data_IF_069030596381
#
_entry.id   IF_069030596381
#
_cell.length_a   1.000
_cell.length_b   1.000
_cell.length_c   1.000
_cell.angle_alpha   90.00
_cell.angle_beta   90.00
_cell.angle_gamma   90.00
#
_symmetry.space_group_name_H-M   'P 1'
#
loop_
_entity.id
_entity.type
_entity.pdbx_description
1 polymer ?
#
# COMPACT_ATOMS: atom_id res chain seq x y z
N UNK A 1 -22.16 -12.18 12.84
CA UNK A 1 -21.10 -12.44 13.17
C UNK A 1 -19.53 -11.96 12.55
N UNK A 2 -19.35 -10.48 12.31
CA UNK A 2 -18.51 -10.24 11.75
C UNK A 2 -17.26 -9.58 12.08
N UNK A 3 -16.00 -10.75 11.18
CA UNK A 3 -14.92 -10.35 12.14
C UNK A 3 -14.12 -9.26 11.78
N UNK A 4 -13.43 -8.33 12.86
CA UNK A 4 -13.68 -6.47 11.60
C UNK A 4 -12.20 -6.93 11.56
N UNK A 5 -11.76 -7.68 10.45
CA UNK A 5 -10.27 -7.61 9.64
C UNK A 5 -10.64 -7.90 8.56
N UNK A 6 -10.18 -7.05 7.53
CA UNK A 6 -10.36 -6.77 6.17
C UNK A 6 -9.95 -8.30 5.49
N UNK A 7 -10.40 -8.86 4.98
CA UNK A 7 -10.43 -10.17 4.00
C UNK A 7 -8.72 -10.12 3.41
N UNK A 8 -7.86 -9.39 3.25
CA UNK A 8 -6.84 -9.69 2.76
C UNK A 8 -6.13 -9.77 4.01
N UNK A 9 -6.60 -9.35 5.58
CA UNK A 9 -5.31 -9.70 6.71
C UNK A 9 -5.60 -11.17 7.40
N UNK A 10 -6.81 -11.63 6.76
CA UNK A 10 -6.82 -13.11 6.87
C UNK A 10 -6.48 -13.82 6.37
N UNK A 11 -6.66 -13.51 5.03
CA UNK A 11 -6.28 -14.34 3.62
C UNK A 11 -4.87 -14.54 3.37
N UNK A 12 -3.85 -13.21 3.78
CA UNK A 12 -2.21 -13.36 3.50
C UNK A 12 -1.42 -14.28 4.19
N UNK A 13 -1.59 -14.49 5.79
CA UNK A 13 -0.96 -15.09 6.62
C UNK A 13 -1.89 -17.12 6.27
N UNK A 14 -2.77 -17.00 6.06
CA UNK A 14 -3.40 -18.49 5.97
C UNK A 14 -2.53 -18.99 4.10
N UNK A 15 -2.72 -17.97 3.24
CA UNK A 15 -2.22 -18.30 2.20
C UNK A 15 -0.28 -18.68 2.19
N UNK A 16 0.38 -17.81 3.27
CA UNK A 16 1.48 -18.24 3.08
C UNK A 16 1.85 -19.23 4.34
N UNK A 17 1.10 -19.51 4.82
CA UNK A 17 1.15 -20.92 5.54
C UNK A 17 1.03 -21.93 4.71
N UNK A 18 -0.06 -21.92 4.10
CA UNK A 18 -0.39 -22.87 3.11
C UNK A 18 0.63 -23.13 2.08
N UNK A 19 1.14 -22.19 1.70
CA UNK A 19 2.20 -22.57 0.50
C UNK A 19 3.47 -22.63 0.52
N UNK A 20 3.80 -22.53 2.07
CA UNK A 20 5.00 -22.86 2.75
C UNK A 20 5.16 -24.66 2.87
N UNK A 21 3.87 -24.69 3.61
CA UNK A 21 3.22 -26.47 3.29
C UNK A 21 3.77 -27.33 2.23
N UNK A 22 2.90 -26.30 1.13
CA UNK A 22 2.97 -27.52 -0.01
C UNK A 22 4.15 -27.11 -1.39
N UNK A 23 4.90 -26.38 -0.39
CA UNK A 23 7.08 -26.07 -1.12
C UNK A 23 7.85 -26.46 -0.28
N UNK A 24 7.46 -27.32 0.95
CA UNK A 24 8.68 -27.73 1.54
C UNK A 24 8.95 -28.92 0.93
N UNK A 25 10.40 -28.94 0.86
CA UNK A 25 11.31 -30.04 0.30
C UNK A 25 11.15 -30.14 -1.49
N UNK A 26 10.83 -29.48 -2.09
CA UNK A 26 11.08 -28.80 -3.17
C UNK A 26 11.76 -27.98 -3.60
N UNK A 27 13.03 -28.64 -4.78
CA UNK A 27 13.60 -27.74 -5.06
C UNK A 27 13.50 -25.95 -5.22
N UNK A 28 13.89 -25.08 -4.91
CA UNK A 28 13.97 -23.97 -5.64
C UNK A 28 14.39 -23.58 -7.04
N UNK A 29 13.84 -23.43 -7.71
CA UNK A 29 13.86 -23.46 -9.58
C UNK A 29 13.60 -21.57 -9.73
N UNK A 30 15.17 -20.98 -10.12
CA UNK A 30 14.82 -20.04 -10.90
C UNK A 30 13.92 -19.54 -12.02
N UNK A 31 13.17 -18.41 -12.30
CA UNK A 31 12.01 -18.50 -13.33
C UNK A 31 13.21 -17.80 -14.68
N UNK A 32 13.23 -19.18 -15.39
CA UNK A 32 14.26 -18.89 -16.30
C UNK A 32 13.38 -17.67 -17.19
N UNK A 33 13.56 -16.23 -17.05
CA UNK A 33 12.66 -15.35 -17.31
C UNK A 33 13.90 -14.80 -18.73
N UNK A 34 13.16 -14.69 -19.82
CA UNK A 34 13.65 -13.20 -21.03
C UNK A 34 14.31 -12.50 -20.38
N UNK A 35 15.30 -12.02 -20.84
CA UNK A 35 15.97 -11.04 -20.33
C UNK A 35 15.40 -9.42 -20.88
N UNK A 36 14.78 -8.86 -19.46
CA UNK A 36 13.89 -7.56 -19.92
C UNK A 36 14.65 -6.69 -20.38
N UNK A 37 14.55 -5.84 -21.98
CA UNK A 37 14.99 -4.53 -21.79
C UNK A 37 14.79 -3.68 -20.85
N UNK A 38 15.14 -2.75 -20.41
CA UNK A 38 15.23 -1.46 -19.69
C UNK A 38 15.00 -0.43 -20.62
N UNK A 39 14.18 0.31 -20.74
CA UNK A 39 14.13 1.43 -21.55
C UNK A 39 13.62 2.67 -20.99
N UNK A 40 14.35 4.03 -20.70
CA UNK A 40 13.47 5.15 -19.99
C UNK A 40 12.68 5.20 -21.21
N UNK A 41 11.03 5.50 -20.14
CA UNK A 41 9.78 5.63 -20.99
C UNK A 41 9.09 6.87 -20.52
N UNK A 42 8.89 8.15 -21.20
CA UNK A 42 8.16 9.23 -20.85
C UNK A 42 6.95 8.86 -20.09
N UNK A 43 6.38 8.98 -18.74
CA UNK A 43 5.25 8.99 -17.97
C UNK A 43 4.05 9.29 -18.25
N UNK A 44 3.89 10.17 -19.27
CA UNK A 44 2.93 10.66 -20.00
C UNK A 44 2.44 9.93 -21.36
N UNK A 45 3.32 10.14 -21.95
CA UNK A 45 3.29 9.50 -23.72
C UNK A 45 3.38 8.12 -23.31
N UNK A 46 3.76 7.30 -22.74
CA UNK A 46 4.67 6.07 -22.83
C UNK A 46 5.63 5.85 -24.26
N UNK A 47 6.02 6.95 -24.45
CA UNK A 47 7.34 6.74 -25.58
C UNK A 47 8.31 6.58 -24.83
N UNK A 48 9.42 6.65 -25.96
CA UNK A 48 10.98 7.05 -24.99
C UNK A 48 11.24 8.50 -24.76
N UNK A 49 11.80 8.33 -23.33
CA UNK A 49 11.50 9.90 -23.16
C UNK A 49 13.00 10.52 -23.94
N UNK A 50 12.63 11.62 -23.87
CA UNK A 50 13.55 12.78 -24.66
C UNK A 50 13.86 13.29 -23.25
N UNK A 51 15.14 14.80 -23.56
CA UNK A 51 15.73 14.80 -22.82
C UNK A 51 15.19 15.85 -21.45
N UNK A 52 13.64 16.11 -22.07
CA UNK A 52 12.96 17.35 -21.15
C UNK A 52 11.61 16.33 -20.47
N UNK A 53 11.52 14.89 -20.74
CA UNK A 53 10.47 14.39 -20.06
C UNK A 53 11.08 13.58 -18.50
N UNK A 54 9.96 13.62 -17.89
CA UNK A 54 10.13 12.78 -16.41
C UNK A 54 10.22 11.44 -17.15
N UNK A 55 11.70 10.61 -17.02
CA UNK A 55 11.59 9.32 -17.76
C UNK A 55 11.32 8.34 -16.50
N UNK A 56 10.80 7.48 -16.64
CA UNK A 56 10.95 6.21 -15.81
C UNK A 56 11.28 4.90 -16.68
N UNK A 57 12.13 3.82 -15.90
CA UNK A 57 12.43 3.20 -16.25
C UNK A 57 11.80 2.07 -15.85
N UNK A 58 11.07 1.72 -17.31
CA UNK A 58 10.08 0.24 -17.74
C UNK A 58 10.75 -1.30 -18.00
N UNK A 59 10.39 -2.33 -17.78
CA UNK A 59 11.14 -3.36 -18.42
C UNK A 59 10.20 -3.46 -19.61
N UNK A 60 10.61 -4.17 -20.66
CA UNK A 60 10.34 -4.56 -21.91
C UNK A 60 10.67 -6.03 -22.23
N UNK A 61 9.85 -6.62 -23.06
CA UNK A 61 10.42 -8.03 -23.29
C UNK A 61 10.76 -7.37 -24.95
N UNK A 62 11.41 -8.26 -24.78
CA UNK A 62 12.59 -8.17 -26.76
C UNK A 62 11.88 -7.75 -27.71
N UNK A 63 12.05 -6.44 -28.26
CA UNK A 63 11.17 -5.95 -29.45
C UNK A 63 9.92 -5.21 -29.32
N UNK A 64 9.48 -5.10 -27.65
CA UNK A 64 7.96 -4.75 -27.44
C UNK A 64 8.57 -3.57 -26.84
N UNK A 65 9.51 -2.89 -27.10
CA UNK A 65 9.68 -1.60 -26.18
C UNK A 65 9.70 -0.81 -27.58
N UNK A 66 9.26 0.80 -26.97
CA UNK A 66 8.60 1.71 -28.32
C UNK A 66 10.11 2.31 -29.41
N UNK A 67 9.74 2.66 -29.97
CA UNK A 67 10.42 2.95 -30.61
C UNK A 67 10.43 4.42 -31.07
N UNK A 68 9.79 4.78 -31.38
CA UNK A 68 9.19 6.39 -30.93
C UNK A 68 9.61 7.07 -30.08
N UNK A 69 10.28 8.19 -30.05
CA UNK A 69 10.60 9.55 -29.18
C UNK A 69 9.39 9.92 -28.86
N UNK A 70 9.41 10.72 -27.50
CA UNK A 70 8.26 11.63 -27.42
C UNK A 70 8.38 12.55 -28.24
N UNK A 71 7.20 13.35 -28.59
CA UNK A 71 7.09 14.53 -29.91
C UNK A 71 6.86 15.50 -28.87
N UNK A 72 6.49 15.83 -27.81
CA UNK A 72 6.33 16.66 -26.56
C UNK A 72 7.48 17.31 -25.69
N UNK A 73 7.57 18.59 -25.58
CA UNK A 73 8.51 19.28 -24.59
C UNK A 73 7.44 19.29 -23.37
N UNK A 74 8.09 18.69 -22.60
CA UNK A 74 7.65 18.55 -21.03
C UNK A 74 8.25 20.04 -20.33
N UNK A 75 7.93 20.49 -19.11
CA UNK A 75 7.74 21.88 -18.10
C UNK A 75 9.10 20.55 -17.72
N UNK A 76 10.17 21.42 -17.07
CA UNK A 76 11.03 20.12 -16.20
C UNK A 76 10.57 19.52 -15.04
N UNK A 77 10.78 18.93 -14.29
CA UNK A 77 10.02 18.34 -12.89
C UNK A 77 10.34 19.34 -11.86
N UNK A 78 9.01 19.68 -11.52
CA UNK A 78 9.31 20.71 -10.18
C UNK A 78 10.29 19.56 -9.70
N UNK A 79 11.70 20.45 -8.88
CA UNK A 79 12.81 20.43 -8.28
C UNK A 79 11.87 18.97 -7.09
N UNK A 80 12.83 17.71 -7.39
CA UNK A 80 11.93 16.44 -6.39
C UNK A 80 12.29 17.56 -4.69
N UNK A 81 11.16 18.03 -4.13
CA UNK A 81 10.78 18.24 -2.93
C UNK A 81 11.53 17.25 -1.78
N UNK A 82 12.68 17.19 -1.70
CA UNK A 82 13.22 16.55 -1.05
C UNK A 82 12.35 16.55 0.81
N UNK A 83 11.52 16.31 0.86
CA UNK A 83 10.56 16.42 2.11
C UNK A 83 11.66 15.57 3.15
N UNK A 84 12.47 16.59 3.44
CA UNK A 84 13.19 16.44 4.41
C UNK A 84 12.80 15.41 5.50
N UNK A 85 13.46 14.61 6.08
CA UNK A 85 12.90 12.84 6.97
C UNK A 85 12.16 13.44 7.73
N UNK A 86 11.11 13.54 8.33
CA UNK A 86 10.15 14.48 9.04
C UNK A 86 9.44 15.13 8.76
N UNK A 87 9.28 15.68 7.47
CA UNK A 87 8.01 17.10 7.38
C UNK A 87 6.95 16.38 6.08
N UNK A 88 5.82 16.13 6.48
CA UNK A 88 4.62 15.55 5.37
C UNK A 88 4.47 16.73 4.29
N UNK A 89 4.79 16.25 3.06
CA UNK A 89 4.43 16.82 2.06
C UNK A 89 3.17 17.30 1.99
N UNK A 90 2.61 18.50 1.96
CA UNK A 90 0.87 18.76 1.99
C UNK A 90 0.34 18.63 0.82
N UNK A 91 -0.29 17.23 0.70
CA UNK A 91 -1.06 16.63 -0.58
C UNK A 91 -1.54 15.59 -0.80
N UNK A 92 -0.82 14.74 -0.36
CA UNK A 92 -1.47 13.25 0.16
C UNK A 92 -0.96 12.76 1.45
N UNK A 93 -1.88 12.83 2.76
CA UNK A 93 -1.56 11.56 3.75
C UNK A 93 -1.66 10.71 2.86
N UNK A 94 -1.09 9.82 3.10
CA UNK A 94 -1.02 8.53 3.70
C UNK A 94 -0.78 8.79 5.63
N UNK A 95 -2.79 7.84 5.43
CA UNK A 95 -2.70 7.99 6.50
C UNK A 95 -2.18 6.87 7.35
N UNK A 96 -1.24 7.04 8.16
CA UNK A 96 -0.40 6.46 9.05
C UNK A 96 -0.79 5.19 9.44
N UNK A 97 -1.00 4.26 8.39
CA UNK A 97 -2.01 3.00 9.23
C UNK A 97 -1.05 2.09 9.94
N UNK A 98 -0.86 2.54 11.35
CA UNK A 98 -0.45 1.12 12.29
C UNK A 98 -0.59 -0.18 11.52
N UNK A 99 0.53 -1.10 11.45
CA UNK A 99 0.80 -2.05 10.72
C UNK A 99 -0.46 -2.90 12.31
N UNK A 100 -1.31 -3.97 11.86
CA UNK A 100 -1.96 -4.48 13.21
C UNK A 100 -1.19 -5.50 14.44
N UNK A 101 -0.05 -5.60 13.96
CA UNK A 101 0.84 -6.21 14.68
C UNK A 101 1.34 -5.53 15.32
N UNK A 102 1.81 -3.76 15.43
CA UNK A 102 2.40 -3.17 16.65
C UNK A 102 0.82 -2.89 17.39
N UNK A 103 -0.41 -2.77 16.86
CA UNK A 103 -1.78 -2.57 17.74
C UNK A 103 -2.20 -3.48 18.42
N UNK A 104 -1.30 -4.92 17.91
CA UNK A 104 -1.92 -5.85 18.66
C UNK A 104 -0.81 -6.46 19.89
N UNK A 105 0.49 -5.71 19.81
CA UNK A 105 1.39 -5.49 20.62
C UNK A 105 1.07 -4.65 21.67
N UNK A 106 0.57 -3.83 21.28
CA UNK A 106 0.46 -2.51 21.79
C UNK A 106 -0.61 -2.28 22.79
N UNK A 107 -1.81 -3.33 22.42
CA UNK A 107 -2.94 -4.17 23.26
C UNK A 107 -2.64 -4.73 24.16
N UNK A 108 -1.49 -5.47 24.07
CA UNK A 108 -1.50 -6.91 24.57
C UNK A 108 -0.28 -6.33 25.99
N UNK A 109 0.81 -5.49 25.48
CA UNK A 109 1.65 -4.53 26.43
C UNK A 109 0.21 -3.64 27.15
N UNK A 110 -0.33 -2.95 27.05
CA UNK A 110 -1.41 -2.89 27.87
C UNK A 110 -2.23 -3.46 28.52
N UNK A 111 -2.45 -4.46 28.16
CA UNK A 111 -3.12 -5.76 29.06
C UNK A 111 -2.49 -5.90 30.27
N UNK A 112 -1.06 -6.37 29.82
CA UNK A 112 -0.28 -7.62 30.85
C UNK A 112 0.41 -6.37 31.52
N UNK A 113 0.41 -4.80 31.44
CA UNK A 113 0.48 -3.71 32.65
C UNK A 113 -0.56 -3.80 33.42
N UNK A 114 -2.09 -3.47 32.84
CA UNK A 114 -3.01 -3.47 33.77
C UNK A 114 -3.03 -4.44 34.60
N UNK A 115 -2.69 -5.80 33.99
CA UNK A 115 -2.89 -7.12 35.25
C UNK A 115 -2.05 -6.88 36.34
N UNK A 116 -0.69 -6.41 35.99
CA UNK A 116 0.36 -5.95 37.11
C UNK A 116 -0.10 -5.13 38.18
N UNK A 117 -1.04 -4.06 37.60
CA UNK A 117 -1.42 -2.64 38.59
C UNK A 117 -0.27 -1.59 38.17
N UNK A 118 0.72 -1.84 36.88
CA UNK A 118 1.42 -0.58 36.68
C UNK A 118 0.91 0.37 35.49
N UNK A 119 1.44 1.88 35.85
CA UNK A 119 1.03 2.74 35.51
C UNK A 119 1.36 2.97 33.71
N UNK A 120 0.66 2.88 32.87
CA UNK A 120 0.96 3.36 31.88
C UNK A 120 0.93 4.46 31.55
N UNK A 121 2.67 4.70 31.67
CA UNK A 121 3.50 5.86 30.92
C UNK A 121 3.56 6.08 29.06
N UNK A 122 2.91 7.04 29.10
CA UNK A 122 2.40 7.41 27.76
C UNK A 122 0.59 7.78 27.27
N UNK A 123 0.01 7.83 28.00
CA UNK A 123 -1.19 7.69 27.64
C UNK A 123 -1.50 9.93 27.64
N UNK A 124 -1.59 9.89 26.62
CA UNK A 124 -1.56 10.99 26.21
C UNK A 124 -3.24 11.34 26.61
N UNK A 125 -4.05 12.23 27.50
CA UNK A 125 -5.71 12.49 27.79
C UNK A 125 -6.07 13.15 26.37
N UNK A 126 -5.66 13.64 25.55
CA UNK A 126 -6.36 14.96 24.50
C UNK A 126 -7.11 14.25 23.28
N UNK A 127 -6.54 12.40 23.45
CA UNK A 127 -7.70 11.75 22.12
C UNK A 127 -8.88 11.14 22.79
N UNK A 128 -9.97 12.48 23.22
CA UNK A 128 -11.12 11.86 23.31
C UNK A 128 -12.41 11.14 21.78
N UNK A 129 -12.58 9.93 22.72
CA UNK A 129 -12.97 9.08 22.17
C UNK A 129 -14.57 9.42 22.11
N UNK A 130 -14.61 10.12 20.54
CA UNK A 130 -16.15 10.41 20.27
C UNK A 130 -16.84 9.22 20.04
N UNK A 131 -17.82 9.64 20.39
CA UNK A 131 -19.14 8.21 20.01
C UNK A 131 -19.13 8.48 19.10
N UNK A 132 -19.46 7.31 18.43
CA UNK A 132 -19.68 6.71 16.88
C UNK A 132 -21.08 6.91 16.35
N UNK A 133 -21.54 7.70 16.21
CA UNK A 133 -22.89 8.49 15.97
C UNK A 133 -23.66 7.08 14.96
N UNK A 134 -24.85 6.53 15.03
CA UNK A 134 -25.42 5.23 14.76
C UNK A 134 -25.67 5.32 13.54
N UNK A 135 -25.05 4.83 12.45
CA UNK A 135 -25.67 4.76 10.84
C UNK A 135 -26.62 4.23 10.75
N UNK A 136 -27.90 5.61 10.23
CA UNK A 136 -28.90 5.52 9.33
C UNK A 136 -29.14 4.26 8.55
N UNK A 137 -29.85 2.95 8.66
CA UNK A 137 -30.07 2.09 8.06
C UNK A 137 -30.95 2.39 7.31
N UNK A 138 -30.08 3.12 5.95
CA UNK A 138 -31.02 3.21 4.62
C UNK A 138 -32.21 2.02 4.20
N UNK A 139 -33.25 2.12 4.38
CA UNK A 139 -34.25 1.24 3.63
C UNK A 139 -34.04 1.51 2.24
N UNK A 140 -33.47 0.41 1.71
CA UNK A 140 -33.84 0.28 -0.03
C UNK A 140 -35.26 0.08 -0.31
N UNK A 141 -36.15 0.97 -0.88
CA UNK A 141 -37.23 0.59 -1.83
C UNK A 141 -37.34 -0.20 -2.71
N UNK A 142 -38.07 -1.45 -2.02
CA UNK A 142 -38.22 -2.60 -3.57
C UNK A 142 -38.93 -2.25 -4.81
N UNK A 143 -38.30 -2.62 -6.14
CA UNK A 143 -38.32 -2.03 -6.98
C UNK A 143 -39.63 -3.20 -7.23
N UNK A 144 -40.81 -3.30 -7.41
CA UNK A 144 -42.06 -3.62 -8.30
C UNK A 144 -41.90 -3.83 -9.34
N UNK A 145 -42.32 -5.06 -9.96
CA UNK A 145 -42.35 -5.34 -11.50
C UNK A 145 -42.96 -4.59 -12.33
N UNK A 146 -42.57 -4.57 -13.30
CA UNK A 146 -43.76 -4.58 -14.75
C UNK A 146 -42.85 -5.91 -15.89
#
# INVERSE_FOLDING_TARGET
>A
MRIGASASDLASPLWGWWMNAATKGLPQREFDGEKLDRRWVCTQTGLLSNGTCRGISAPFLPGTAPKGGCPHQHPPPPPEVECPEGEVCEGDQPHKRESLWKRMAREKAEAEAAALGLPVEGADPAVGSRPRAPTSTAVCPSRSSA
#
